data_IF_539849642518
#
_entry.id   IF_539849642518
#
_cell.length_a   1.000
_cell.length_b   1.000
_cell.length_c   1.000
_cell.angle_alpha   90.00
_cell.angle_beta   90.00
_cell.angle_gamma   90.00
#
_symmetry.space_group_name_H-M   'P 1'
#
loop_
_entity.id
_entity.type
_entity.pdbx_description
1 polymer ?
#
# COMPACT_ATOMS: atom_id res chain seq x y z
N UNK A 1 8.53 -4.10 -2.51
CA UNK A 1 8.10 -5.19 -2.88
C UNK A 1 8.62 -5.96 -4.07
N UNK A 2 9.27 -5.50 -4.91
CA UNK A 2 9.71 -6.56 -6.30
C UNK A 2 10.37 -7.51 -6.02
N UNK A 3 11.23 -7.43 -4.78
CA UNK A 3 11.80 -8.62 -4.41
C UNK A 3 10.45 -9.98 -3.70
N UNK A 4 9.75 -9.33 -3.32
CA UNK A 4 8.54 -10.37 -2.75
C UNK A 4 7.95 -10.85 -3.65
N UNK A 5 7.48 -9.99 -5.16
CA UNK A 5 7.00 -10.46 -6.12
C UNK A 5 8.14 -11.86 -6.63
N UNK A 6 9.07 -11.83 -7.00
CA UNK A 6 10.27 -12.54 -7.49
C UNK A 6 10.31 -13.87 -6.88
N UNK A 7 10.02 -13.57 -5.62
CA UNK A 7 9.53 -14.79 -4.29
C UNK A 7 8.47 -15.81 -4.55
N UNK A 8 7.43 -14.91 -4.99
CA UNK A 8 6.29 -15.76 -4.78
C UNK A 8 5.68 -15.88 -6.50
N UNK A 9 6.34 -15.05 -7.55
CA UNK A 9 6.44 -15.68 -8.92
C UNK A 9 4.86 -15.09 -8.97
N UNK A 10 5.26 -13.41 -9.03
CA UNK A 10 4.14 -12.52 -8.69
C UNK A 10 4.59 -11.26 -9.89
N UNK A 11 4.03 -10.61 -10.87
CA UNK A 11 4.06 -9.55 -11.56
C UNK A 11 5.29 -8.30 -10.62
N UNK A 12 6.38 -8.42 -11.05
CA UNK A 12 7.70 -7.18 -10.53
C UNK A 12 7.39 -5.99 -10.75
N UNK A 13 6.50 -5.55 -11.62
CA UNK A 13 6.41 -4.14 -11.97
C UNK A 13 4.88 -3.61 -11.38
N UNK A 14 4.05 -4.24 -11.53
CA UNK A 14 2.95 -4.34 -10.42
C UNK A 14 2.86 -4.03 -8.64
N UNK A 15 4.21 -4.78 -8.37
CA UNK A 15 4.40 -5.23 -6.83
C UNK A 15 5.69 -3.87 -6.48
N UNK A 16 5.95 -3.75 -7.20
CA UNK A 16 6.85 -2.73 -7.60
C UNK A 16 6.62 -1.47 -7.28
N UNK A 17 5.45 -0.79 -7.91
CA UNK A 17 4.45 0.54 -8.51
C UNK A 17 3.65 0.39 -6.88
N UNK A 18 2.90 -0.56 -6.56
CA UNK A 18 2.37 -0.44 -5.12
C UNK A 18 3.08 0.06 -4.43
N UNK A 19 4.53 -0.94 -3.71
CA UNK A 19 5.59 -0.30 -3.20
C UNK A 19 5.78 1.14 -3.30
N UNK A 20 5.96 1.58 -4.38
CA UNK A 20 6.51 3.37 -4.55
C UNK A 20 5.58 4.14 -4.24
N UNK A 21 3.99 4.14 -4.05
CA UNK A 21 2.66 4.52 -4.36
C UNK A 21 2.24 4.68 -3.00
N UNK A 22 2.30 3.66 -2.33
CA UNK A 22 1.95 3.17 -1.22
C UNK A 22 1.12 4.20 -0.10
N UNK A 23 2.34 5.21 0.28
CA UNK A 23 2.16 5.97 1.22
C UNK A 23 2.41 7.97 0.28
N UNK A 24 1.92 7.58 -0.58
CA UNK A 24 1.63 8.93 -1.73
C UNK A 24 0.67 10.20 -0.90
N UNK A 25 0.30 9.37 -0.20
CA UNK A 25 -0.88 10.32 0.53
C UNK A 25 -0.18 11.06 2.16
N UNK A 26 0.99 10.38 2.86
CA UNK A 26 1.61 10.58 4.20
C UNK A 26 1.73 11.89 4.35
N UNK A 27 2.29 12.71 3.29
CA UNK A 27 2.91 14.59 3.72
C UNK A 27 1.23 15.28 4.43
N UNK A 28 -0.11 14.72 3.41
CA UNK A 28 -1.30 15.05 3.78
C UNK A 28 -1.86 14.62 4.95
N UNK A 29 -1.88 13.42 5.31
CA UNK A 29 -2.16 12.54 6.26
C UNK A 29 -2.07 12.32 7.39
N UNK A 30 -0.55 12.83 7.79
CA UNK A 30 0.26 12.50 9.15
C UNK A 30 0.12 12.96 10.30
N UNK A 31 -0.90 13.76 10.30
CA UNK A 31 -1.73 14.45 10.85
C UNK A 31 -3.02 13.59 11.71
N UNK A 32 -3.72 13.15 10.56
CA UNK A 32 -5.01 12.26 10.62
C UNK A 32 -5.22 10.61 10.04
N UNK A 33 -3.78 9.98 10.88
CA UNK A 33 -3.11 8.55 10.29
C UNK A 33 -5.01 7.94 9.98
N UNK A 34 -5.95 8.07 10.33
CA UNK A 34 -7.06 7.58 9.46
C UNK A 34 -7.89 7.42 8.28
N UNK A 35 -7.49 8.87 7.73
CA UNK A 35 -7.33 8.66 6.73
C UNK A 35 -6.30 8.54 5.38
N UNK A 36 -4.90 8.39 6.11
CA UNK A 36 -3.74 7.76 5.23
C UNK A 36 -4.04 5.96 4.99
N UNK A 37 -3.71 6.19 4.03
CA UNK A 37 -4.28 4.77 2.44
C UNK A 37 -5.34 5.17 1.90
N UNK A 38 -6.48 5.98 2.56
CA UNK A 38 -8.03 5.77 2.02
C UNK A 38 -7.70 7.17 0.80
N UNK A 39 -6.95 8.29 1.16
CA UNK A 39 -6.85 9.23 0.23
C UNK A 39 -5.83 9.10 -1.01
N UNK A 40 -4.90 8.43 -0.50
CA UNK A 40 -3.76 7.97 -1.76
C UNK A 40 -4.33 7.06 -2.46
N UNK A 41 -5.51 6.09 -2.09
CA UNK A 41 -6.37 5.24 -2.93
C UNK A 41 -7.49 5.81 -3.66
N UNK A 42 -7.95 6.62 -3.34
CA UNK A 42 -8.31 8.07 -4.09
C UNK A 42 -7.97 8.67 -5.38
N UNK A 43 -7.05 8.68 -5.31
CA UNK A 43 -5.90 9.84 -6.16
C UNK A 43 -5.51 8.78 -6.78
N UNK A 44 -5.07 7.36 -6.31
CA UNK A 44 -4.81 6.37 -7.56
C UNK A 44 -5.70 6.17 -8.22
N UNK A 45 -6.93 5.69 -7.90
CA UNK A 45 -8.60 5.79 -8.36
C UNK A 45 -8.43 6.57 -9.80
N UNK A 46 -8.17 7.87 -9.59
CA UNK A 46 -8.49 8.42 -10.76
C UNK A 46 -7.22 8.65 -11.40
N UNK A 47 -6.12 8.59 -11.18
CA UNK A 47 -4.92 8.94 -12.14
C UNK A 47 -5.11 7.21 -12.72
N UNK A 48 -5.95 6.34 -12.69
CA UNK A 48 -6.19 5.31 -13.17
C UNK A 48 -5.37 4.16 -13.46
N UNK A 49 -4.70 3.87 -12.50
CA UNK A 49 -3.84 3.09 -11.81
C UNK A 49 -4.90 1.42 -11.86
N UNK A 50 -3.96 0.44 -12.22
CA UNK A 50 -4.77 -1.12 -11.76
C UNK A 50 -5.31 -0.94 -10.19
N UNK A 51 -6.55 -1.72 -10.60
CA UNK A 51 -7.82 -1.57 -9.24
C UNK A 51 -6.71 -2.83 -7.73
N UNK A 52 -6.02 -3.56 -8.33
CA UNK A 52 -4.92 -4.85 -7.48
C UNK A 52 -3.96 -3.33 -6.39
N UNK A 53 -3.39 -2.57 -7.14
CA UNK A 53 -2.48 -1.43 -6.49
C UNK A 53 -3.23 -0.73 -5.73
N UNK A 54 -4.54 -0.40 -6.26
CA UNK A 54 -5.44 0.56 -5.27
C UNK A 54 -6.07 0.21 -4.09
N UNK A 55 -6.18 -1.27 -4.33
CA UNK A 55 -6.74 -1.98 -2.97
C UNK A 55 -5.52 -2.42 -2.25
N UNK A 56 -4.54 -2.74 -2.41
CA UNK A 56 -3.49 -3.05 -1.75
C UNK A 56 -3.12 -2.08 -1.04
N UNK A 57 -2.96 -0.83 -1.97
CA UNK A 57 -2.64 0.95 -0.95
C UNK A 57 -3.93 1.20 -0.18
N UNK A 58 -4.88 0.71 -0.31
CA UNK A 58 -6.47 1.30 0.43
C UNK A 58 -6.24 0.41 1.65
N UNK A 59 -6.12 -0.97 2.01
CA UNK A 59 -5.66 -1.73 2.71
C UNK A 59 -4.79 -1.63 3.75
N UNK A 60 -3.60 -1.46 2.95
CA UNK A 60 -2.11 -1.50 4.22
C UNK A 60 -2.55 -0.94 5.37
N UNK A 61 -3.13 -0.09 5.76
CA UNK A 61 -3.25 0.80 6.78
C UNK A 61 -3.85 0.05 7.86
N UNK A 62 -3.28 -0.89 8.74
CA UNK A 62 -4.07 -1.16 10.11
C UNK A 62 -5.03 -0.37 11.17
N UNK A 63 -5.04 0.46 10.98
CA UNK A 63 -5.97 1.31 11.77
C UNK A 63 -7.66 1.62 11.28
N UNK A 64 -7.66 0.70 9.96
CA UNK A 64 -9.21 0.53 8.80
C UNK A 64 -9.81 -0.74 9.52
N UNK A 65 -9.01 -1.49 10.24
CA UNK A 65 -9.50 -2.77 10.58
C UNK A 65 -10.26 -3.51 9.92
N UNK A 66 -9.62 -3.54 8.28
CA UNK A 66 -9.84 -4.18 6.72
C UNK A 66 -9.35 -5.69 6.64
N UNK A 67 -8.88 -6.53 7.12
CA UNK A 67 -8.13 -7.83 6.82
C UNK A 67 -7.72 -8.10 5.29
N UNK A 68 -6.15 -7.53 5.14
CA UNK A 68 -5.61 -8.10 3.76
C UNK A 68 -5.87 -9.78 3.02
N UNK A 69 -6.42 -9.77 1.80
CA UNK A 69 -7.06 -10.99 1.46
C UNK A 69 -5.99 -11.47 0.31
N UNK A 70 -5.63 -10.87 -0.59
CA UNK A 70 -4.78 -11.12 -1.91
C UNK A 70 -3.00 -11.13 -1.19
N UNK A 71 -1.80 -11.92 -2.45
CA UNK A 71 -1.28 -12.20 -1.29
C UNK A 71 -0.24 -10.81 -1.68
N UNK A 72 -0.58 -10.01 -2.35
CA UNK A 72 -0.30 -8.40 -2.67
C UNK A 72 -0.79 -7.60 -1.21
N UNK A 73 -1.54 -7.67 -1.36
CA UNK A 73 -2.01 -6.79 0.15
C UNK A 73 -1.28 -7.38 1.49
N UNK A 74 -1.51 -8.84 1.71
CA UNK A 74 -0.70 -9.50 2.46
C UNK A 74 0.99 -8.94 2.65
N UNK A 75 1.41 -8.74 1.63
CA UNK A 75 2.35 -8.87 1.51
C UNK A 75 3.09 -6.97 1.96
N UNK A 76 2.05 -6.24 1.58
CA UNK A 76 2.38 -4.69 1.37
C UNK A 76 2.06 -4.36 3.39
N UNK A 77 1.04 -4.84 3.57
CA UNK A 77 1.01 -5.02 5.18
C UNK A 77 1.78 -5.45 5.79
N UNK A 78 2.34 -6.29 5.87
CA UNK A 78 3.68 -7.13 6.93
C UNK A 78 4.73 -6.20 5.90
N UNK A 79 4.98 -5.82 4.86
CA UNK A 79 6.44 -5.30 4.68
C UNK A 79 6.68 -3.48 5.58
N UNK A 80 5.50 -2.91 5.18
CA UNK A 80 5.17 -1.73 5.88
C UNK A 80 5.78 -1.94 7.50
N UNK A 81 5.40 -2.57 8.55
CA UNK A 81 5.74 -3.11 9.71
C UNK A 81 7.04 -3.05 9.64
N UNK A 82 7.88 -3.57 8.83
CA UNK A 82 9.46 -3.86 8.67
C UNK A 82 10.19 -2.47 7.85
N UNK A 83 9.43 -1.67 7.02
CA UNK A 83 10.29 -0.51 6.78
C UNK A 83 10.02 0.97 7.17
N UNK A 84 9.06 0.65 8.06
CA UNK A 84 8.06 1.80 9.04
C UNK A 84 9.35 2.96 8.96
N UNK A 85 9.95 3.76 8.61
CA UNK A 85 10.22 5.14 9.23
C UNK A 85 9.29 5.84 9.76
N UNK A 86 8.47 4.74 11.23
CA UNK A 86 7.57 5.92 11.58
C UNK A 86 8.57 6.47 12.63
N UNK A 87 9.12 8.01 12.21
CA UNK A 87 9.58 8.89 13.54
C UNK A 87 8.76 8.73 14.92
N UNK A 88 9.31 7.77 15.66
CA UNK A 88 9.10 7.89 16.89
C UNK A 88 9.27 9.58 17.57
#
# INVERSE_FOLDING_TARGET
MRALARKFKEDEELWGLTGLVHDIDWELTESTPEQHSIVGAQWLTVAGLPPEIVEAVRVHNHMHGIEPKTLLEKSLWCAEELTGFKKV
#
